data_IF_811017100458
#
_entry.id   IF_811017100458
#
_cell.length_a   1.000
_cell.length_b   1.000
_cell.length_c   1.000
_cell.angle_alpha   90.00
_cell.angle_beta   90.00
_cell.angle_gamma   90.00
#
_symmetry.space_group_name_H-M   'P 1'
#
loop_
_entity.id
_entity.type
_entity.pdbx_description
1 polymer ?
#
# COMPACT_ATOMS: atom_id res chain seq x y z
N UNK A 1 0.35 -2.06 -8.75
CA UNK A 1 -1.54 -3.25 -9.53
C UNK A 1 -0.65 -3.30 -11.21
N UNK A 2 -0.50 -4.87 -11.51
CA UNK A 2 0.04 -4.78 -12.83
C UNK A 2 1.19 -6.32 -12.63
N UNK A 3 1.23 -7.13 -14.05
CA UNK A 3 2.33 -7.91 -14.16
C UNK A 3 3.38 -7.66 -15.04
N UNK A 4 4.81 -7.78 -13.85
CA UNK A 4 5.99 -6.91 -14.57
C UNK A 4 6.26 -7.45 -15.78
N UNK A 5 6.34 -8.60 -16.06
CA UNK A 5 6.30 -9.53 -17.58
C UNK A 5 5.79 -8.34 -18.67
N UNK A 6 3.66 -8.96 -18.91
CA UNK A 6 3.54 -8.11 -19.60
C UNK A 6 3.39 -6.57 -19.33
N UNK A 7 3.87 -5.92 -18.13
CA UNK A 7 3.88 -4.28 -18.42
C UNK A 7 4.86 -3.84 -19.12
N UNK A 8 6.09 -4.57 -18.90
CA UNK A 8 7.32 -4.36 -19.26
C UNK A 8 7.64 -4.68 -21.17
N UNK A 9 6.65 -5.27 -21.65
CA UNK A 9 6.65 -5.43 -23.07
C UNK A 9 5.56 -4.31 -23.70
N UNK A 10 5.14 -3.67 -22.60
CA UNK A 10 4.10 -2.85 -22.99
C UNK A 10 4.83 -1.19 -23.57
N UNK A 11 4.90 -0.76 -24.53
CA UNK A 11 5.64 0.43 -24.53
C UNK A 11 4.69 1.77 -25.41
N UNK A 12 3.54 1.60 -24.58
CA UNK A 12 2.37 2.33 -24.53
C UNK A 12 2.58 3.96 -23.44
N UNK A 13 1.62 4.67 -23.82
CA UNK A 13 1.18 5.52 -22.84
C UNK A 13 0.17 4.69 -22.10
N UNK A 14 0.36 4.94 -20.51
CA UNK A 14 -0.41 4.33 -19.37
C UNK A 14 -1.99 4.67 -20.18
N UNK A 15 -2.57 5.11 -20.45
CA UNK A 15 -4.05 5.48 -20.49
C UNK A 15 -4.58 4.83 -21.95
N UNK A 16 -3.25 4.26 -22.58
CA UNK A 16 -3.41 3.20 -23.81
C UNK A 16 -3.19 1.69 -23.60
N UNK A 17 -2.54 1.55 -22.56
CA UNK A 17 -2.04 0.05 -22.32
C UNK A 17 -3.24 -0.77 -22.14
N UNK A 18 -3.17 -1.89 -22.82
CA UNK A 18 -4.16 -3.00 -23.08
C UNK A 18 -3.74 -4.28 -22.03
N UNK A 19 -2.47 -4.42 -21.66
CA UNK A 19 -2.72 -5.57 -20.55
C UNK A 19 -3.08 -5.66 -19.51
N UNK A 20 -3.22 -6.92 -18.68
CA UNK A 20 -3.95 -7.32 -17.53
C UNK A 20 -2.90 -6.23 -16.47
N UNK A 21 -4.00 -5.89 -15.60
CA UNK A 21 -3.38 -4.78 -14.43
C UNK A 21 -3.43 -5.57 -13.39
N UNK A 22 -3.60 -6.76 -13.24
CA UNK A 22 -3.73 -7.94 -12.20
C UNK A 22 -3.93 -7.06 -10.90
N UNK A 23 -4.35 -7.53 -9.83
CA UNK A 23 -4.20 -7.36 -8.08
C UNK A 23 -3.71 -8.60 -7.72
N UNK A 24 -2.93 -7.96 -6.65
CA UNK A 24 -2.02 -9.04 -5.68
C UNK A 24 -2.42 -8.54 -4.19
N UNK A 25 -2.42 -9.24 -3.05
CA UNK A 25 -2.91 -8.83 -1.69
C UNK A 25 -1.63 -9.81 -0.90
N UNK A 26 -1.50 -9.92 0.17
CA UNK A 26 -1.22 -10.29 0.98
C UNK A 26 -2.25 -10.63 2.24
N UNK A 27 -1.91 -11.41 2.89
CA UNK A 27 -3.07 -11.81 3.65
C UNK A 27 -2.25 -12.65 4.83
N UNK A 28 -3.13 -13.61 5.98
CA UNK A 28 -2.66 -14.36 6.80
C UNK A 28 -2.13 -15.81 6.15
N UNK A 29 -2.88 -15.91 4.97
CA UNK A 29 -2.18 -17.56 4.14
C UNK A 29 -1.14 -17.02 3.22
N UNK A 30 -0.66 -15.76 3.04
CA UNK A 30 0.04 -15.33 1.99
C UNK A 30 0.65 -14.18 2.75
N UNK A 31 1.57 -14.03 3.87
CA UNK A 31 2.43 -13.52 4.60
C UNK A 31 3.26 -12.59 3.70
N UNK A 32 3.46 -11.12 3.96
CA UNK A 32 4.20 -10.40 3.43
C UNK A 32 4.98 -9.05 4.06
N UNK A 33 5.65 -9.38 5.68
CA UNK A 33 6.00 -8.41 6.29
C UNK A 33 6.17 -7.09 6.04
N UNK A 34 7.36 -6.83 5.38
CA UNK A 34 8.01 -5.79 4.87
C UNK A 34 7.27 -4.92 4.04
N UNK A 35 6.75 -5.09 3.46
CA UNK A 35 5.51 -4.41 2.40
C UNK A 35 4.42 -4.03 3.04
N UNK A 36 4.10 -4.83 4.50
CA UNK A 36 2.93 -4.67 4.95
C UNK A 36 3.10 -3.61 6.28
N UNK A 37 4.54 -3.89 6.45
CA UNK A 37 5.58 -2.82 8.08
C UNK A 37 5.15 -1.19 7.16
N UNK A 38 6.61 -1.07 5.49
CA UNK A 38 6.65 0.14 5.23
C UNK A 38 5.31 0.64 5.10
N UNK A 39 3.70 0.19 4.46
CA UNK A 39 2.95 0.79 4.35
C UNK A 39 2.48 1.36 5.58
N UNK A 40 2.42 0.61 6.90
CA UNK A 40 1.92 0.88 7.95
C UNK A 40 2.54 2.66 8.48
N UNK A 41 4.14 2.05 8.06
CA UNK A 41 4.85 3.37 8.45
C UNK A 41 4.65 4.33 7.69
N UNK A 42 4.65 4.47 6.17
CA UNK A 42 4.18 5.57 5.17
C UNK A 42 2.97 6.20 6.05
N UNK A 43 1.73 5.28 6.37
CA UNK A 43 0.73 5.83 6.89
C UNK A 43 1.10 6.16 8.23
N UNK A 44 1.73 6.03 9.28
CA UNK A 44 2.35 7.30 10.65
C UNK A 44 2.89 8.31 10.27
N UNK A 45 3.95 8.30 8.82
CA UNK A 45 4.19 9.44 8.59
C UNK A 45 3.56 10.58 8.09
N UNK A 46 3.00 10.20 7.19
CA UNK A 46 1.43 10.72 6.50
C UNK A 46 0.46 11.64 7.94
N UNK A 47 -0.33 10.23 8.91
CA UNK A 47 -0.40 11.05 10.14
C UNK A 47 -0.37 12.48 10.85
N UNK A 48 1.08 12.23 11.20
CA UNK A 48 2.03 13.28 11.57
C UNK A 48 2.16 14.81 10.41
N UNK A 49 2.30 14.68 9.47
CA UNK A 49 2.72 16.13 8.34
C UNK A 49 1.05 16.06 8.54
N UNK A 50 0.02 15.63 8.06
CA UNK A 50 -1.44 16.20 8.34
C UNK A 50 -1.78 16.34 9.76
N UNK A 51 -1.32 16.03 10.52
CA UNK A 51 -1.61 17.07 11.92
C UNK A 51 -2.35 18.57 12.08
N UNK A 52 -2.04 18.96 11.70
CA UNK A 52 -2.16 20.46 11.73
C UNK A 52 -3.02 20.83 10.43
N UNK A 53 -2.59 20.43 9.46
CA UNK A 53 -3.40 21.30 8.45
C UNK A 53 -4.32 20.75 7.95
N UNK A 54 -4.83 18.92 8.01
CA UNK A 54 -5.55 18.53 7.98
C UNK A 54 -5.92 16.95 9.25
N UNK A 55 -6.81 17.92 10.04
CA UNK A 55 -6.62 16.60 11.45
C UNK A 55 -7.79 15.76 11.35
N UNK A 56 -8.39 16.16 10.52
CA UNK A 56 -9.70 14.97 10.32
C UNK A 56 -8.97 13.87 9.06
N UNK A 57 -8.20 14.17 8.42
CA UNK A 57 -7.23 12.82 7.62
C UNK A 57 -6.20 12.48 8.53
N UNK A 58 -5.83 13.43 8.86
CA UNK A 58 -4.45 13.02 10.16
C UNK A 58 -5.22 12.00 10.94
N UNK A 59 -6.27 11.73 11.91
CA UNK A 59 -7.56 11.12 12.48
C UNK A 59 -7.35 9.91 11.78
N UNK A 60 -8.36 9.99 10.33
CA UNK A 60 -8.64 8.72 9.47
C UNK A 60 -7.64 7.98 9.09
N UNK A 61 -6.38 8.54 9.01
CA UNK A 61 -5.34 7.57 8.57
C UNK A 61 -4.64 6.87 9.96
N UNK A 62 -4.74 7.10 10.84
CA UNK A 62 -3.84 6.20 12.40
C UNK A 62 -4.49 5.26 12.99
N UNK A 63 -6.14 4.99 12.67
CA UNK A 63 -6.37 3.85 12.97
C UNK A 63 -5.96 2.56 11.75
N UNK A 64 -5.92 3.11 10.24
CA UNK A 64 -5.16 2.14 9.43
C UNK A 64 -3.97 1.51 9.34
N UNK A 65 -2.97 2.84 10.19
CA UNK A 65 -1.48 2.22 10.75
C UNK A 65 -1.63 0.90 11.65
N UNK A 66 -2.53 0.81 12.84
CA UNK A 66 -2.82 -0.01 13.64
C UNK A 66 -3.48 -1.08 13.14
N UNK A 67 -4.35 -1.08 12.33
CA UNK A 67 -4.84 -2.29 11.71
C UNK A 67 -3.87 -3.32 10.89
N UNK A 68 -3.13 -2.79 10.22
CA UNK A 68 -1.48 -3.41 9.49
C UNK A 68 -0.99 -3.80 10.56
N UNK A 69 -0.64 -3.07 11.33
CA UNK A 69 0.33 -3.40 12.86
C UNK A 69 0.50 -4.67 13.46
N UNK A 70 -0.52 -5.68 13.46
CA UNK A 70 -0.37 -6.82 13.98
C UNK A 70 -0.21 -7.95 12.93
N UNK A 71 -0.35 -7.29 11.37
CA UNK A 71 0.08 -8.45 10.48
C UNK A 71 1.25 -9.06 10.36
N UNK A 72 2.49 -8.71 10.72
CA UNK A 72 3.31 -8.74 10.59
C UNK A 72 4.44 -8.33 11.97
N UNK A 73 3.93 -8.81 13.32
CA UNK A 73 4.48 -8.63 14.54
C UNK A 73 4.64 -10.39 15.20
N UNK A 74 4.24 -11.49 14.35
CA UNK A 74 4.34 -12.74 13.99
C UNK A 74 5.41 -13.74 13.90
N UNK A 75 6.57 -13.13 14.31
CA UNK A 75 7.95 -13.74 14.18
C UNK A 75 9.07 -13.10 15.19
#
# INVERSE_FOLDING_TARGET
>A
MGDGDTDHYCWRRPEDMTPSRRAYKVDAENPGSEVAAETAEAMAAMAIVFRETNPRYSHFISPINEQIRPSFRSY
#
